data_IF_384533630260
#
_entry.id   IF_384533630260
#
_cell.length_a   1.000
_cell.length_b   1.000
_cell.length_c   1.000
_cell.angle_alpha   90.00
_cell.angle_beta   90.00
_cell.angle_gamma   90.00
#
_symmetry.space_group_name_H-M   'P 1'
#
loop_
_entity.id
_entity.type
_entity.pdbx_description
1 polymer ?
#
# COMPACT_ATOMS: atom_id res chain seq x y z
N UNK A 1 26.51 59.40 -19.02
CA UNK A 1 26.04 60.56 -17.98
C UNK A 1 25.16 59.34 -17.19
N UNK A 2 25.43 59.23 -15.70
CA UNK A 2 24.38 59.17 -14.28
C UNK A 2 23.33 57.45 -14.55
N UNK A 3 23.57 56.89 -13.55
CA UNK A 3 23.98 56.58 -12.20
C UNK A 3 23.61 55.31 -11.61
N UNK A 4 24.36 54.81 -11.20
CA UNK A 4 24.41 53.63 -10.39
C UNK A 4 23.44 53.84 -8.97
N UNK A 5 22.89 52.50 -8.94
CA UNK A 5 21.93 52.18 -7.56
C UNK A 5 21.98 50.71 -7.02
N UNK A 6 22.72 50.52 -6.28
CA UNK A 6 23.29 49.33 -5.26
C UNK A 6 21.99 49.46 -4.30
N UNK A 7 21.22 48.47 -4.00
CA UNK A 7 20.56 48.24 -2.79
C UNK A 7 20.90 47.23 -2.60
N UNK A 8 21.72 47.35 -1.29
CA UNK A 8 21.93 45.90 -0.08
C UNK A 8 21.33 45.94 0.81
N UNK A 9 20.36 44.27 0.42
CA UNK A 9 19.61 44.31 2.02
C UNK A 9 20.13 43.07 3.10
N UNK A 10 20.27 44.22 4.22
CA UNK A 10 20.98 43.63 5.24
C UNK A 10 20.50 42.75 5.56
N UNK A 11 20.73 41.19 5.97
CA UNK A 11 20.39 40.14 6.58
C UNK A 11 20.53 40.48 8.20
N UNK A 12 18.91 40.52 8.91
CA UNK A 12 18.57 40.61 10.39
C UNK A 12 18.47 39.09 10.96
N UNK A 13 19.24 38.29 11.56
CA UNK A 13 19.50 37.51 12.96
C UNK A 13 18.68 37.95 13.83
N UNK A 14 17.66 36.94 13.90
CA UNK A 14 17.05 36.96 15.08
C UNK A 14 17.29 35.52 15.84
N UNK A 15 18.19 36.37 16.98
CA UNK A 15 18.32 35.23 17.88
C UNK A 15 17.00 35.16 19.08
N UNK A 16 16.56 34.24 18.75
CA UNK A 16 15.76 33.66 20.06
C UNK A 16 15.81 33.08 21.75
N UNK A 17 16.06 33.70 22.46
CA UNK A 17 16.54 33.07 24.00
C UNK A 17 15.10 32.14 24.16
N UNK A 18 15.11 30.80 24.55
CA UNK A 18 14.32 30.09 25.02
C UNK A 18 14.14 30.23 26.52
N UNK A 19 13.33 30.78 27.48
CA UNK A 19 13.56 30.63 28.77
C UNK A 19 12.51 29.35 28.85
N UNK A 20 13.16 28.07 29.50
CA UNK A 20 12.23 27.49 30.12
C UNK A 20 11.52 27.99 31.40
N UNK A 21 9.93 27.49 31.22
CA UNK A 21 9.11 28.07 32.19
C UNK A 21 8.67 26.27 32.51
N UNK A 22 8.62 25.95 33.76
CA UNK A 22 8.45 24.29 34.30
C UNK A 22 7.16 25.13 34.47
N UNK A 23 6.03 24.82 33.86
CA UNK A 23 4.74 24.74 34.54
C UNK A 23 3.82 23.21 34.44
N UNK A 24 4.15 22.62 35.80
CA UNK A 24 3.16 21.08 35.79
C UNK A 24 1.60 21.91 35.77
N UNK A 25 1.10 21.15 34.42
CA UNK A 25 -0.47 21.39 34.31
C UNK A 25 -1.11 20.02 34.63
N UNK A 26 -1.81 19.64 35.41
CA UNK A 26 -2.05 18.57 35.76
C UNK A 26 -3.41 18.48 34.25
N UNK A 27 -3.27 17.99 33.24
CA UNK A 27 -4.76 17.82 32.54
C UNK A 27 -5.36 16.46 33.04
N UNK A 28 -6.53 15.90 33.82
CA UNK A 28 -7.22 15.36 33.34
C UNK A 28 -7.55 14.78 32.32
N UNK A 29 -7.15 14.07 31.46
CA UNK A 29 -7.49 13.28 30.12
C UNK A 29 -8.29 12.04 30.53
N UNK A 30 -9.01 12.44 29.82
CA UNK A 30 -9.77 10.68 29.65
C UNK A 30 -8.86 10.08 28.34
N UNK A 31 -8.47 8.79 29.30
CA UNK A 31 -7.37 8.16 28.89
C UNK A 31 -8.94 7.03 27.41
N UNK A 32 -8.12 7.30 26.37
CA UNK A 32 -8.58 6.71 25.19
C UNK A 32 -7.28 4.84 25.90
N UNK A 33 -7.60 3.98 27.04
CA UNK A 33 -6.93 2.95 27.18
C UNK A 33 -6.85 1.96 26.17
N UNK A 34 -5.74 2.35 25.31
CA UNK A 34 -4.99 1.41 23.97
C UNK A 34 -5.09 -0.13 25.03
N UNK A 35 -5.57 -1.30 24.54
CA UNK A 35 -5.49 -2.24 25.21
C UNK A 35 -4.02 -2.75 24.70
N UNK A 36 -3.04 -2.86 26.08
CA UNK A 36 -2.10 -3.26 26.06
C UNK A 36 -1.94 -4.40 25.42
N UNK A 37 -1.37 -4.36 23.95
CA UNK A 37 -0.80 -5.59 23.35
C UNK A 37 0.05 -6.06 24.51
N UNK A 38 -0.73 -7.25 24.91
CA UNK A 38 -0.57 -8.70 25.28
C UNK A 38 1.11 -9.10 24.82
N UNK A 39 2.31 -8.45 25.15
CA UNK A 39 3.24 -8.59 24.14
C UNK A 39 4.61 -10.31 25.10
N UNK A 40 3.68 -11.25 23.98
CA UNK A 40 4.56 -12.41 24.60
C UNK A 40 3.90 -13.68 23.38
N UNK A 41 3.73 -13.18 22.38
CA UNK A 41 3.53 -14.65 21.40
C UNK A 41 5.22 -14.85 20.61
N UNK A 42 5.88 -15.18 21.88
CA UNK A 42 7.51 -15.52 21.56
C UNK A 42 7.72 -16.50 20.51
N UNK A 43 6.87 -18.08 20.67
CA UNK A 43 6.83 -18.73 19.58
C UNK A 43 5.85 -18.63 18.75
N UNK A 44 6.73 -18.31 17.32
CA UNK A 44 6.49 -18.36 16.02
C UNK A 44 5.90 -19.53 15.81
N UNK A 45 4.97 -20.19 15.62
CA UNK A 45 4.74 -21.48 15.21
C UNK A 45 5.26 -22.42 13.98
N UNK A 46 5.34 -21.16 13.00
CA UNK A 46 6.21 -21.90 11.59
C UNK A 46 8.03 -21.25 11.71
N UNK A 47 8.82 -21.93 11.31
CA UNK A 47 9.78 -21.14 10.44
C UNK A 47 9.87 -20.81 9.40
N UNK A 48 10.18 -19.86 8.96
CA UNK A 48 9.95 -19.47 7.43
C UNK A 48 11.11 -19.74 6.31
N UNK A 49 10.65 -19.44 5.10
CA UNK A 49 11.63 -19.87 3.99
C UNK A 49 11.46 -18.54 3.01
N UNK A 50 11.81 -18.12 2.40
CA UNK A 50 11.76 -16.73 1.28
C UNK A 50 12.26 -17.12 0.07
N UNK A 51 12.17 -16.76 -1.07
CA UNK A 51 12.32 -16.79 -2.39
C UNK A 51 12.14 -15.95 -3.34
N UNK A 52 13.28 -15.06 -3.87
CA UNK A 52 13.14 -14.16 -4.87
C UNK A 52 13.18 -15.17 -5.96
N UNK A 53 12.28 -14.51 -6.73
CA UNK A 53 12.77 -14.53 -8.56
C UNK A 53 11.51 -13.64 -9.63
N UNK A 54 12.04 -13.94 -10.46
CA UNK A 54 11.49 -12.95 -12.05
C UNK A 54 10.14 -13.41 -12.60
N UNK A 55 9.60 -12.64 -12.46
CA UNK A 55 7.93 -13.49 -13.61
C UNK A 55 7.73 -12.63 -15.18
N UNK A 56 8.03 -13.44 -15.63
CA UNK A 56 8.08 -13.18 -17.35
C UNK A 56 6.68 -12.27 -17.55
N UNK A 57 6.27 -10.87 -18.58
CA UNK A 57 5.35 -9.78 -18.58
C UNK A 57 5.16 -10.70 -20.21
N UNK A 58 6.09 -11.04 -20.74
CA UNK A 58 5.79 -11.94 -22.14
C UNK A 58 6.00 -10.30 -22.77
N UNK A 59 6.22 -9.52 -22.79
CA UNK A 59 6.64 -8.14 -23.41
C UNK A 59 8.36 -8.01 -23.32
N UNK A 60 8.67 -8.99 -22.89
CA UNK A 60 10.48 -8.74 -22.89
C UNK A 60 10.65 -8.09 -21.43
N UNK A 61 9.83 -7.77 -20.35
CA UNK A 61 9.87 -7.05 -19.54
C UNK A 61 9.89 -8.17 -17.85
N UNK A 62 9.87 -8.13 -16.82
CA UNK A 62 9.91 -8.78 -16.16
C UNK A 62 9.55 -8.28 -14.65
N UNK A 63 8.51 -9.08 -13.82
CA UNK A 63 8.29 -8.42 -12.24
C UNK A 63 9.15 -9.17 -11.22
N UNK A 64 10.22 -8.65 -10.72
CA UNK A 64 10.68 -8.77 -9.46
C UNK A 64 9.69 -9.49 -8.17
N UNK A 65 9.71 -10.62 -7.96
CA UNK A 65 8.66 -10.95 -6.81
C UNK A 65 9.42 -11.35 -6.06
N UNK A 66 8.78 -11.56 -4.55
CA UNK A 66 9.50 -12.79 -3.38
C UNK A 66 7.96 -13.32 -2.77
N UNK A 67 8.21 -14.66 -2.48
CA UNK A 67 7.73 -15.28 -1.88
C UNK A 67 8.13 -15.98 -0.25
N UNK A 68 7.21 -15.95 0.31
CA UNK A 68 7.62 -16.38 2.19
C UNK A 68 6.72 -16.87 2.51
N UNK A 69 6.86 -17.96 3.03
CA UNK A 69 6.40 -19.25 3.48
C UNK A 69 6.70 -19.62 4.58
N UNK A 70 5.60 -21.00 5.33
CA UNK A 70 6.39 -22.11 6.39
C UNK A 70 7.22 -22.87 5.87
N UNK A 71 8.09 -22.87 6.09
CA UNK A 71 8.81 -24.18 5.89
C UNK A 71 8.21 -25.33 6.26
N UNK A 72 7.34 -25.98 7.14
CA UNK A 72 7.07 -27.31 7.52
C UNK A 72 5.68 -27.08 7.22
N UNK A 73 4.92 -26.72 7.14
CA UNK A 73 3.02 -26.52 7.00
C UNK A 73 2.76 -27.57 6.52
N UNK A 74 1.82 -28.44 7.51
CA UNK A 74 1.48 -29.38 6.93
C UNK A 74 -0.22 -29.47 6.12
N UNK A 75 0.18 -29.70 4.72
CA UNK A 75 -1.10 -29.40 4.06
C UNK A 75 -1.34 -27.90 2.96
N UNK A 76 -2.27 -27.82 2.66
CA UNK A 76 -2.42 -26.49 1.61
C UNK A 76 -2.25 -25.58 2.21
N UNK A 77 -1.67 -23.95 2.11
CA UNK A 77 -1.15 -23.23 2.92
C UNK A 77 -1.94 -22.17 2.46
N UNK A 78 -2.70 -21.44 2.92
CA UNK A 78 -3.63 -20.29 2.92
C UNK A 78 -2.64 -19.18 2.36
N UNK A 79 -2.97 -18.41 1.50
CA UNK A 79 -2.15 -17.16 0.52
C UNK A 79 -2.85 -15.75 0.81
N UNK A 80 -1.51 -15.10 0.77
CA UNK A 80 -2.39 -13.28 0.78
C UNK A 80 -0.80 -12.75 -0.40
N UNK A 81 -1.70 -12.23 -1.06
CA UNK A 81 -0.78 -11.18 -2.33
C UNK A 81 -1.00 -9.59 -1.66
N UNK A 82 0.64 -9.29 -1.71
CA UNK A 82 0.65 -8.11 -1.44
C UNK A 82 1.07 -6.97 -2.17
N UNK A 83 0.42 -5.93 -2.29
CA UNK A 83 0.62 -5.20 -3.52
C UNK A 83 0.93 -3.38 -2.46
N UNK A 84 1.96 -3.34 -3.36
CA UNK A 84 2.70 -1.73 -2.70
C UNK A 84 1.73 -0.50 -3.42
N UNK A 85 2.04 0.52 -2.60
CA UNK A 85 1.73 1.91 -3.78
C UNK A 85 2.25 2.43 -4.32
N UNK A 86 1.69 3.46 -5.42
CA UNK A 86 2.65 4.32 -6.24
C UNK A 86 4.14 4.64 -5.75
N UNK A 87 4.81 4.47 -6.56
CA UNK A 87 6.53 4.49 -6.63
C UNK A 87 7.06 3.46 -5.64
N UNK A 88 6.10 2.40 -4.91
CA UNK A 88 6.39 2.15 -3.70
C UNK A 88 7.68 0.70 -4.76
N UNK A 89 8.05 -0.41 -3.73
CA UNK A 89 9.07 -1.63 -4.43
C UNK A 89 8.23 -2.41 -3.20
N UNK A 90 8.66 -4.05 -3.67
CA UNK A 90 7.94 -4.89 -2.88
C UNK A 90 8.18 -5.05 -1.43
N UNK A 91 9.67 -3.90 -1.07
CA UNK A 91 9.83 -3.86 0.36
C UNK A 91 9.16 -2.77 1.58
N UNK A 92 8.12 -1.91 0.14
CA UNK A 92 7.83 -0.68 0.89
C UNK A 92 6.80 -1.11 1.89
N UNK A 93 6.48 0.24 2.98
CA UNK A 93 5.19 0.26 3.79
C UNK A 93 5.41 -0.93 4.54
N UNK A 94 6.58 -1.65 5.24
CA UNK A 94 6.18 -2.83 6.13
C UNK A 94 5.88 -4.35 5.41
N UNK A 95 5.72 -4.33 4.19
CA UNK A 95 5.00 -5.48 3.27
C UNK A 95 6.02 -6.74 3.25
N UNK A 96 8.10 -6.25 3.74
CA UNK A 96 8.35 -7.44 4.09
C UNK A 96 8.28 -7.74 5.62
N UNK A 97 7.87 -7.04 6.24
CA UNK A 97 7.64 -7.68 7.82
C UNK A 97 6.62 -8.40 7.71
N UNK A 98 5.46 -7.64 6.93
CA UNK A 98 3.71 -8.20 7.14
C UNK A 98 4.31 -9.64 6.44
N UNK A 99 4.98 -10.08 5.40
CA UNK A 99 5.00 -11.25 4.95
C UNK A 99 5.57 -11.98 5.43
N UNK A 100 6.87 -11.64 6.36
CA UNK A 100 7.70 -12.92 7.44
C UNK A 100 6.56 -12.81 8.54
N UNK A 101 5.88 -12.07 8.82
CA UNK A 101 5.11 -12.26 10.39
C UNK A 101 3.54 -13.14 10.14
N UNK A 102 3.25 -13.13 8.16
CA UNK A 102 1.99 -13.94 7.84
C UNK A 102 3.11 -15.65 7.93
N UNK A 103 3.67 -15.34 7.64
CA UNK A 103 4.80 -17.05 7.28
C UNK A 103 4.85 -17.34 8.32
N UNK A 104 4.78 -16.43 9.03
CA UNK A 104 5.44 -17.25 10.55
C UNK A 104 4.01 -17.49 11.61
N UNK A 105 3.01 -17.00 11.22
CA UNK A 105 1.54 -17.79 11.63
C UNK A 105 0.71 -18.54 10.49
N UNK A 106 1.55 -19.08 9.50
CA UNK A 106 1.41 -20.38 8.76
C UNK A 106 0.07 -20.05 7.51
N UNK A 107 0.97 -18.82 6.76
CA UNK A 107 0.53 -18.18 5.64
C UNK A 107 1.21 -18.13 4.71
N UNK A 108 1.42 -18.54 3.32
CA UNK A 108 2.16 -18.18 2.70
C UNK A 108 2.14 -16.23 2.43
N UNK A 109 2.86 -16.17 1.86
CA UNK A 109 2.59 -14.25 1.42
C UNK A 109 3.49 -14.31 -0.18
N UNK A 110 2.97 -13.29 -0.63
CA UNK A 110 3.50 -13.10 -2.31
C UNK A 110 3.42 -11.72 -2.20
N UNK A 111 4.87 -11.08 -2.91
CA UNK A 111 4.94 -9.58 -2.72
C UNK A 111 5.74 -9.60 -4.36
N UNK A 112 5.77 -8.61 -4.76
CA UNK A 112 6.12 -8.25 -6.24
C UNK A 112 6.18 -6.19 -6.18
N UNK A 113 7.44 -6.28 -6.91
CA UNK A 113 7.97 -4.63 -7.38
C UNK A 113 7.11 -4.33 -9.04
N UNK A 114 6.46 -3.70 -8.97
CA UNK A 114 5.11 -3.63 -10.00
C UNK A 114 6.14 -2.47 -11.09
N UNK A 115 7.12 -2.11 -10.94
CA UNK A 115 8.68 -1.53 -11.84
C UNK A 115 8.93 -2.72 -12.62
N UNK A 116 8.71 -2.77 -13.72
CA UNK A 116 9.24 -3.85 -14.55
C UNK A 116 10.91 -3.88 -14.94
N UNK A 117 11.43 -4.89 -14.84
CA UNK A 117 12.84 -5.27 -15.38
C UNK A 117 13.31 -5.51 -16.85
N UNK A 118 14.40 -5.12 -17.05
CA UNK A 118 14.71 -5.63 -18.07
C UNK A 118 15.37 -6.69 -18.56
N UNK A 119 15.80 -7.49 -17.35
CA UNK A 119 16.67 -8.49 -17.40
C UNK A 119 16.39 -9.08 -15.96
N UNK A 120 16.31 -10.60 -15.89
CA UNK A 120 16.54 -11.18 -14.12
C UNK A 120 18.46 -10.70 -13.60
N UNK A 121 17.60 -9.95 -12.27
CA UNK A 121 19.12 -9.74 -11.58
C UNK A 121 19.42 -7.99 -12.24
N UNK A 122 18.41 -7.38 -12.56
CA UNK A 122 18.49 -5.87 -12.96
C UNK A 122 17.72 -5.24 -11.96
N UNK A 123 17.66 -4.37 -11.52
CA UNK A 123 16.33 -3.81 -10.69
C UNK A 123 15.83 -2.91 -11.70
N UNK A 124 14.55 -2.53 -11.50
CA UNK A 124 13.98 -2.19 -13.07
C UNK A 124 15.04 -1.24 -13.27
N UNK A 125 14.96 -1.02 -15.02
CA UNK A 125 14.72 0.00 -15.47
C UNK A 125 13.79 1.26 -15.11
N UNK A 126 13.97 2.17 -14.51
CA UNK A 126 13.02 2.81 -14.00
C UNK A 126 12.20 3.74 -15.10
N UNK A 127 12.11 3.19 -16.03
CA UNK A 127 11.75 4.01 -17.38
C UNK A 127 9.95 3.43 -17.33
N UNK A 128 9.62 3.06 -16.04
CA UNK A 128 8.02 2.78 -15.77
C UNK A 128 7.04 3.34 -16.41
N UNK A 129 6.81 2.07 -17.24
CA UNK A 129 5.45 2.43 -17.58
C UNK A 129 4.43 1.24 -16.93
N UNK A 130 3.71 1.55 -15.73
CA UNK A 130 3.24 0.66 -15.07
C UNK A 130 1.53 1.12 -14.75
N UNK A 131 0.26 1.00 -14.90
CA UNK A 131 -0.70 1.54 -14.80
C UNK A 131 -2.00 0.11 -13.86
N UNK A 132 -3.05 0.58 -13.88
CA UNK A 132 -3.18 -0.30 -12.72
C UNK A 132 -3.24 -1.83 -13.28
N UNK A 133 -3.82 -1.87 -14.81
CA UNK A 133 -4.12 -3.14 -15.25
C UNK A 133 -2.71 -3.84 -15.20
N UNK A 134 -1.97 -3.41 -15.40
CA UNK A 134 -0.40 -4.15 -15.32
C UNK A 134 -0.26 -4.74 -14.29
N UNK A 135 -0.56 -3.83 -13.13
CA UNK A 135 0.06 -4.52 -11.56
C UNK A 135 -1.16 -4.97 -11.14
N UNK A 136 -2.35 -5.08 -11.98
CA UNK A 136 -3.11 -6.26 -11.54
C UNK A 136 -2.88 -7.55 -12.05
N UNK A 137 -2.28 -7.62 -13.18
CA UNK A 137 -1.51 -8.89 -14.02
C UNK A 137 -0.47 -9.32 -13.55
N UNK A 138 0.49 -8.63 -12.95
CA UNK A 138 1.65 -9.19 -12.10
C UNK A 138 1.15 -9.41 -10.90
N UNK A 139 -0.29 -9.28 -10.20
CA UNK A 139 -0.24 -9.81 -9.00
C UNK A 139 -0.78 -11.26 -9.37
N UNK A 140 -1.97 -11.08 -10.44
CA UNK A 140 -2.19 -12.48 -10.79
C UNK A 140 -1.17 -13.77 -11.27
N UNK A 141 -0.02 -13.18 -11.98
CA UNK A 141 1.20 -13.62 -12.42
C UNK A 141 1.67 -14.79 -11.31
N UNK A 142 1.81 -13.46 -10.25
CA UNK A 142 2.58 -14.11 -8.92
C UNK A 142 1.28 -14.51 -7.86
N UNK A 143 -0.13 -14.76 -8.00
CA UNK A 143 -0.86 -15.69 -7.07
C UNK A 143 -0.94 -17.34 -7.74
N UNK A 144 -0.39 -17.28 -9.58
CA UNK A 144 -0.81 -18.41 -10.27
C UNK A 144 0.63 -18.74 -9.88
N UNK A 145 1.99 -18.05 -10.32
CA UNK A 145 3.04 -18.92 -9.73
C UNK A 145 2.96 -19.65 -8.31
N UNK A 146 2.48 -18.68 -7.40
CA UNK A 146 2.26 -19.73 -6.01
C UNK A 146 1.62 -20.72 -5.94
N UNK A 147 0.42 -20.68 -6.40
CA UNK A 147 -0.25 -21.89 -6.85
C UNK A 147 0.30 -22.65 -8.02
N UNK A 148 0.83 -22.81 -8.98
CA UNK A 148 2.19 -23.68 -9.71
C UNK A 148 2.94 -24.28 -9.16
N UNK A 149 3.75 -23.57 -7.95
CA UNK A 149 5.14 -24.05 -7.48
C UNK A 149 4.53 -24.55 -5.89
N UNK A 150 3.87 -24.20 -5.45
CA UNK A 150 3.43 -24.20 -3.59
C UNK A 150 2.24 -25.05 -3.36
N UNK A 151 2.39 -25.71 -2.54
CA UNK A 151 1.03 -26.21 -2.02
C UNK A 151 0.37 -25.09 -1.60
N UNK A 152 -0.86 -24.52 -2.21
CA UNK A 152 -2.00 -23.66 -2.20
C UNK A 152 -3.24 -23.87 -1.80
N UNK A 153 -3.98 -23.38 -0.88
CA UNK A 153 -5.29 -23.49 -0.52
C UNK A 153 -6.32 -22.49 -1.62
N UNK A 154 -6.38 -22.55 -2.36
CA UNK A 154 -7.21 -21.65 -3.04
C UNK A 154 -8.63 -21.16 -2.95
N UNK A 155 -9.01 -22.30 -1.52
CA UNK A 155 -10.43 -21.37 -0.82
C UNK A 155 -9.53 -20.71 0.22
N UNK A 156 -8.79 -20.16 0.36
CA UNK A 156 -8.15 -19.53 1.42
C UNK A 156 -7.28 -18.35 0.62
N UNK A 157 -7.55 -17.54 -0.22
CA UNK A 157 -7.05 -16.60 -0.97
C UNK A 157 -7.29 -15.04 0.01
N UNK A 158 -6.31 -14.52 0.00
CA UNK A 158 -6.65 -12.72 0.49
C UNK A 158 -5.64 -11.80 0.04
N UNK A 159 -6.20 -10.59 0.14
CA UNK A 159 -5.12 -9.49 -0.27
C UNK A 159 -4.64 -8.49 0.54
N UNK A 160 -3.73 -7.65 0.49
CA UNK A 160 -3.46 -6.88 1.28
C UNK A 160 -2.80 -5.86 0.24
N UNK A 161 -2.83 -4.34 0.75
CA UNK A 161 -2.79 -3.25 -0.55
C UNK A 161 -2.44 -2.32 0.62
N UNK A 162 -1.46 -1.43 -0.36
CA UNK A 162 -1.40 -0.01 0.61
C UNK A 162 -1.57 1.40 -0.79
N UNK A 163 -2.42 2.45 -0.16
CA UNK A 163 -2.21 3.68 -1.27
C UNK A 163 -2.66 2.63 -2.58
N UNK A 164 -2.08 3.44 -3.86
CA UNK A 164 -2.57 3.14 -5.17
C UNK A 164 -2.68 1.53 -5.49
N UNK A 165 -2.12 0.63 -4.81
CA UNK A 165 -2.25 -0.39 -4.66
C UNK A 165 -3.57 -1.38 -4.17
N UNK A 166 -4.33 -0.27 -2.90
CA UNK A 166 -5.64 -0.64 -2.63
C UNK A 166 -6.30 -0.19 -3.95
N UNK A 167 -6.45 0.08 -5.06
CA UNK A 167 -7.45 0.73 -5.89
C UNK A 167 -7.19 -1.10 -6.96
N UNK A 168 -5.92 -1.51 -6.89
CA UNK A 168 -5.52 -2.54 -7.53
C UNK A 168 -6.51 -3.83 -6.81
N UNK A 169 -6.26 -4.04 -5.66
CA UNK A 169 -6.87 -4.86 -4.63
C UNK A 169 -8.15 -5.09 -4.95
N UNK A 170 -8.94 -3.33 -4.37
CA UNK A 170 -10.78 -3.60 -4.54
C UNK A 170 -10.86 -3.96 -6.43
N UNK A 171 -10.36 -3.81 -7.12
CA UNK A 171 -10.63 -3.89 -8.35
C UNK A 171 -10.12 -5.50 -8.63
N UNK A 172 -9.41 -6.22 -8.22
CA UNK A 172 -9.35 -7.64 -8.29
C UNK A 172 -10.59 -8.43 -7.20
N UNK A 173 -10.60 -7.83 -5.92
CA UNK A 173 -11.71 -8.60 -5.34
C UNK A 173 -13.04 -8.71 -6.01
N UNK A 174 -13.37 -7.38 -6.15
CA UNK A 174 -14.85 -7.09 -7.09
C UNK A 174 -14.85 -7.56 -8.03
N UNK A 175 -14.28 -7.89 -9.01
CA UNK A 175 -14.25 -8.51 -10.31
C UNK A 175 -13.90 -10.01 -10.34
N UNK A 176 -13.56 -10.56 -9.03
CA UNK A 176 -13.25 -11.84 -9.11
C UNK A 176 -11.95 -12.09 -9.70
N UNK A 177 -10.55 -11.11 -9.99
CA UNK A 177 -9.62 -11.56 -11.14
C UNK A 177 -9.30 -12.27 -11.26
N UNK A 178 -8.78 -13.03 -12.61
CA UNK A 178 -8.14 -14.48 -13.27
C UNK A 178 -9.28 -15.65 -12.37
N UNK A 179 -10.55 -15.28 -12.25
CA UNK A 179 -11.43 -16.41 -11.40
C UNK A 179 -10.72 -17.10 -9.86
N UNK A 180 -10.52 -15.91 -9.54
CA UNK A 180 -9.83 -16.50 -8.17
C UNK A 180 -11.22 -15.86 -7.44
N UNK A 181 -11.22 -16.49 -6.23
CA UNK A 181 -12.76 -16.45 -5.34
C UNK A 181 -11.74 -15.73 -3.43
N UNK A 182 -11.01 -14.32 -4.05
CA UNK A 182 -10.15 -14.15 -2.46
C UNK A 182 -11.72 -13.40 -1.38
N UNK A 183 -10.96 -14.37 -0.21
CA UNK A 183 -12.06 -14.38 0.53
C UNK A 183 -12.21 -13.10 1.67
N UNK A 184 -10.77 -12.41 1.62
CA UNK A 184 -10.45 -11.11 2.90
C UNK A 184 -9.69 -10.17 2.11
N UNK A 185 -9.64 -9.06 2.20
CA UNK A 185 -8.89 -7.56 1.85
C UNK A 185 -8.60 -6.79 2.91
N UNK A 186 -7.50 -6.47 3.46
CA UNK A 186 -6.91 -5.67 4.34
C UNK A 186 -6.36 -4.22 3.36
N UNK A 187 -7.04 -3.04 3.85
CA UNK A 187 -6.16 -2.11 2.92
C UNK A 187 -5.88 -0.94 3.95
N UNK A 188 -4.28 -0.51 3.56
CA UNK A 188 -4.06 0.59 4.64
C UNK A 188 -4.12 2.05 3.32
N UNK A 189 -4.44 2.77 3.98
CA UNK A 189 -4.49 4.13 2.85
C UNK A 189 -4.95 4.01 1.77
N UNK A 190 -6.06 3.02 1.46
CA UNK A 190 -6.58 2.87 -0.26
C UNK A 190 -6.67 4.02 -0.81
N UNK A 191 -6.19 4.42 -1.80
CA UNK A 191 -6.29 5.14 -3.23
C UNK A 191 -7.41 4.13 -4.09
N UNK A 192 -8.62 4.20 -4.05
CA UNK A 192 -9.74 3.26 -4.15
C UNK A 192 -10.69 4.15 -4.39
N UNK A 193 -10.43 5.59 -4.55
CA UNK A 193 -11.67 6.63 -5.52
C UNK A 193 -10.98 7.33 -6.18
N UNK A 194 -11.94 7.83 -7.50
CA UNK A 194 -11.31 8.26 -8.63
C UNK A 194 -10.44 9.69 -8.31
N UNK A 195 -11.18 10.64 -7.13
CA UNK A 195 -10.84 11.53 -6.30
C UNK A 195 -9.14 11.69 -6.30
N UNK A 196 -9.11 10.36 -5.21
CA UNK A 196 -7.38 10.30 -4.51
C UNK A 196 -6.52 10.24 -5.13
N UNK A 197 -6.33 10.43 -6.86
CA UNK A 197 -5.07 10.47 -7.49
C UNK A 197 -4.89 11.65 -7.91
N UNK A 198 -6.67 12.34 -7.94
CA UNK A 198 -6.44 13.48 -8.33
C UNK A 198 -6.16 14.69 -7.60
N UNK A 199 -6.04 14.32 -6.70
CA UNK A 199 -6.18 15.21 -4.48
C UNK A 199 -4.34 15.04 -5.02
N UNK A 200 -4.01 13.75 -4.73
CA UNK A 200 -2.18 13.85 -4.59
C UNK A 200 -1.77 14.52 -5.70
N UNK A 201 -1.93 14.51 -7.62
CA UNK A 201 -1.22 15.02 -8.40
C UNK A 201 -1.64 16.81 -7.83
N UNK A 202 -2.37 17.48 -7.10
CA UNK A 202 -2.06 18.49 -7.09
C UNK A 202 -3.98 19.33 -7.48
N UNK A 203 -4.72 18.57 -7.73
CA UNK A 203 -6.28 18.57 -8.11
C UNK A 203 -6.26 18.86 -9.54
N UNK A 204 -7.44 19.42 -9.83
CA UNK A 204 -8.23 18.68 -11.41
C UNK A 204 -7.50 19.60 -12.30
N UNK A 205 -6.64 21.19 -12.14
CA UNK A 205 -6.08 21.61 -12.87
C UNK A 205 -5.16 21.20 -13.07
N UNK A 206 -4.12 20.48 -12.35
CA UNK A 206 -3.11 20.17 -12.41
C UNK A 206 -3.29 18.51 -13.65
N UNK A 207 -4.19 18.31 -12.67
CA UNK A 207 -4.55 16.44 -13.25
C UNK A 207 -4.85 16.71 -15.14
N UNK A 208 -5.36 17.93 -15.56
CA UNK A 208 -5.80 18.09 -16.53
C UNK A 208 -4.64 18.35 -17.40
N UNK A 209 -3.65 19.37 -16.63
CA UNK A 209 -2.78 19.73 -17.58
C UNK A 209 -1.59 18.68 -17.48
N UNK A 210 -1.24 17.98 -16.53
CA UNK A 210 -0.43 16.51 -16.75
C UNK A 210 -0.67 15.53 -17.71
N UNK A 211 -2.05 14.84 -17.97
CA UNK A 211 -2.76 14.71 -19.22
C UNK A 211 -2.61 15.07 -20.38
N UNK A 212 -3.33 16.15 -20.46
CA UNK A 212 -3.06 16.84 -21.54
C UNK A 212 -1.38 16.56 -22.18
N UNK A 213 -0.61 16.92 -21.62
CA UNK A 213 1.10 16.71 -21.46
C UNK A 213 1.25 15.21 -21.83
N UNK A 214 0.71 14.34 -21.66
CA UNK A 214 0.92 12.98 -21.51
C UNK A 214 0.34 12.51 -22.92
N UNK A 215 -0.64 13.27 -23.83
CA UNK A 215 -1.32 12.75 -24.41
C UNK A 215 -0.78 13.44 -25.35
N UNK A 216 0.10 14.53 -25.63
CA UNK A 216 1.14 15.18 -27.07
C UNK A 216 2.44 14.54 -27.00
N UNK A 217 2.88 14.39 -25.53
CA UNK A 217 4.33 13.71 -25.75
C UNK A 217 4.71 12.02 -25.62
N UNK A 218 3.36 11.38 -25.02
CA UNK A 218 3.27 10.17 -25.30
C UNK A 218 3.06 9.68 -23.74
N UNK A 219 3.68 10.54 -22.97
CA UNK A 219 3.98 10.44 -21.45
C UNK A 219 4.09 12.19 -21.05
N UNK A 220 4.13 11.91 -19.53
CA UNK A 220 4.68 12.84 -18.36
C UNK A 220 5.60 12.21 -17.67
N UNK A 221 6.74 12.61 -17.11
CA UNK A 221 7.33 12.27 -16.23
C UNK A 221 6.60 12.65 -14.96
N UNK A 222 6.51 12.26 -13.52
CA UNK A 222 6.01 12.73 -12.68
C UNK A 222 6.64 11.94 -11.48
N UNK A 223 7.21 12.69 -10.34
CA UNK A 223 8.23 11.91 -9.42
C UNK A 223 9.14 10.81 -9.71
N UNK A 224 9.46 10.70 -10.84
CA UNK A 224 10.41 9.31 -11.43
C UNK A 224 9.40 8.56 -11.74
N UNK A 225 8.70 8.66 -12.21
CA UNK A 225 7.25 7.69 -12.87
C UNK A 225 6.94 8.10 -14.31
N UNK A 226 6.92 8.02 -15.56
CA UNK A 226 5.90 8.19 -16.64
C UNK A 226 5.08 7.45 -16.62
N UNK A 227 4.22 8.46 -16.72
CA UNK A 227 1.98 8.29 -16.63
C UNK A 227 1.70 8.62 -18.12
N UNK A 228 1.34 7.54 -18.99
CA UNK A 228 0.71 7.48 -19.98
C UNK A 228 -0.25 8.21 -20.03
N UNK A 229 -1.19 8.70 -21.06
CA UNK A 229 -2.80 8.81 -21.18
C UNK A 229 -4.02 7.72 -21.15
N UNK A 230 -3.07 6.55 -21.35
CA UNK A 230 -4.09 5.22 -20.89
C UNK A 230 -3.76 5.05 -19.22
N UNK A 231 -2.59 5.39 -18.32
CA UNK A 231 -2.86 5.53 -16.68
C UNK A 231 -3.88 6.77 -16.46
N UNK A 232 -4.14 7.82 -16.92
CA UNK A 232 -4.92 8.54 -16.44
C UNK A 232 -5.97 8.25 -16.64
N UNK A 233 -6.12 7.50 -17.84
CA UNK A 233 -7.65 7.03 -18.48
C UNK A 233 -8.32 5.83 -17.26
N UNK A 234 -7.73 4.91 -16.83
CA UNK A 234 -7.99 3.90 -15.76
C UNK A 234 -8.09 4.63 -14.66
N UNK A 235 -7.96 5.38 -14.32
CA UNK A 235 -8.50 6.00 -12.92
C UNK A 235 -9.67 6.85 -12.90
N UNK A 236 -9.72 7.60 -14.32
CA UNK A 236 -11.18 7.92 -14.96
C UNK A 236 -12.35 6.97 -14.77
N UNK A 237 -12.18 5.78 -15.57
CA UNK A 237 -12.88 5.15 -16.22
C UNK A 237 -13.45 4.00 -15.13
N UNK A 238 -12.30 3.70 -14.24
CA UNK A 238 -13.15 3.01 -13.34
C UNK A 238 -12.77 3.73 -11.33
N UNK A 239 -13.82 3.18 -10.79
CA UNK A 239 -14.09 3.58 -9.85
C UNK A 239 -14.37 2.39 -8.86
N UNK A 240 -13.01 1.35 -8.01
CA UNK A 240 -13.38 0.35 -7.49
C UNK A 240 -14.48 0.55 -6.32
N UNK A 241 -14.66 1.47 -5.69
CA UNK A 241 -15.41 1.94 -4.55
C UNK A 241 -17.16 2.07 -5.23
N UNK A 242 -17.39 2.00 -6.26
CA UNK A 242 -18.53 2.09 -6.91
C UNK A 242 -19.32 0.56 -7.20
N UNK A 243 -17.86 -0.96 -6.89
CA UNK A 243 -18.39 -2.24 -7.40
C UNK A 243 -17.95 -2.85 -6.08
N UNK A 244 -17.97 -2.02 -5.31
CA UNK A 244 -17.37 -3.39 -3.56
C UNK A 244 -19.14 -4.20 -3.27
N UNK A 245 -20.15 -3.48 -3.86
CA UNK A 245 -21.51 -4.87 -3.52
C UNK A 245 -20.97 -6.08 -4.19
N UNK A 246 -20.39 -5.66 -5.36
CA UNK A 246 -19.99 -7.77 -5.65
C UNK A 246 -19.31 -8.27 -5.07
N UNK A 247 -18.20 -7.38 -3.97
CA UNK A 247 -17.69 -8.41 -3.10
C UNK A 247 -18.34 -9.12 -2.31
N UNK A 248 -20.04 -8.95 -2.31
CA UNK A 248 -20.60 -9.53 -1.17
C UNK A 248 -20.36 -9.31 0.05
N UNK A 249 -20.78 -10.26 1.29
CA UNK A 249 -19.97 -9.80 2.74
C UNK A 249 -18.51 -10.32 3.19
N UNK A 250 -18.24 -10.46 2.18
CA UNK A 250 -16.58 -10.85 2.40
C UNK A 250 -15.97 -9.69 3.31
N UNK A 251 -15.64 -10.23 4.22
CA UNK A 251 -14.59 -9.32 5.12
C UNK A 251 -13.44 -7.97 4.37
N UNK A 252 -13.85 -7.09 4.95
CA UNK A 252 -12.92 -5.82 4.36
C UNK A 252 -12.42 -5.04 5.57
N UNK A 253 -10.78 -5.11 5.51
CA UNK A 253 -10.00 -4.15 6.98
C UNK A 253 -10.06 -2.92 6.14
N UNK A 254 -9.85 -2.00 6.84
CA UNK A 254 -9.34 -0.37 6.10
C UNK A 254 -8.83 0.24 7.18
N UNK A 255 -7.60 0.48 7.66
CA UNK A 255 -6.78 1.66 8.36
C UNK A 255 -6.38 2.25 7.66
N UNK A 256 -6.56 3.79 8.31
CA UNK A 256 -6.50 4.77 7.85
C UNK A 256 -5.91 5.83 9.11
N UNK A 257 -5.08 7.17 8.68
CA UNK A 257 -4.71 7.82 9.50
C UNK A 257 -5.44 9.08 9.28
N UNK A 258 -5.83 9.67 10.55
CA UNK A 258 -6.70 11.03 10.53
C UNK A 258 -5.32 12.66 9.84
N UNK A 259 -3.98 12.15 10.23
CA UNK A 259 -3.33 13.15 9.42
C UNK A 259 -2.78 13.10 8.06
N UNK A 260 -3.41 11.92 6.98
CA UNK A 260 -3.01 11.22 6.44
C UNK A 260 -3.76 12.55 5.47
N UNK A 261 -2.24 13.53 4.55
CA UNK A 261 -2.65 14.21 3.40
C UNK A 261 -2.61 13.77 2.35
N UNK A 262 -1.85 12.86 1.55
CA UNK A 262 -1.76 11.94 0.45
C UNK A 262 -3.25 10.88 -0.06
N UNK A 263 -3.77 10.69 0.71
CA UNK A 263 -4.60 9.61 1.06
C UNK A 263 -5.83 9.78 2.30
N UNK A 264 -6.50 10.95 2.06
CA UNK A 264 -7.29 11.49 3.48
C UNK A 264 -7.90 10.01 3.94
N UNK A 265 -8.31 10.21 5.45
CA UNK A 265 -9.09 9.32 6.05
C UNK A 265 -10.51 9.72 5.36
N UNK A 266 -10.47 10.89 4.95
CA UNK A 266 -12.03 10.57 4.34
C UNK A 266 -12.18 9.41 2.88
N UNK A 267 -11.37 9.30 2.18
CA UNK A 267 -10.98 8.69 0.80
C UNK A 267 -11.12 7.02 1.88
N UNK A 268 -10.52 6.93 2.49
CA UNK A 268 -9.98 5.23 3.02
C UNK A 268 -11.79 5.00 3.79
N UNK A 269 -12.10 6.08 4.49
CA UNK A 269 -14.00 5.84 4.79
C UNK A 269 -15.02 5.52 3.45
N UNK A 270 -14.76 6.03 2.27
CA UNK A 270 -15.41 6.44 1.47
C UNK A 270 -15.02 4.41 0.55
N UNK A 271 -13.41 4.61 0.79
CA UNK A 271 -13.67 2.93 0.63
C UNK A 271 -14.03 1.74 1.09
N UNK A 272 -13.74 1.70 2.89
CA UNK A 272 -14.71 1.13 3.42
C UNK A 272 -16.79 1.16 3.56
N UNK A 273 -16.90 2.30 3.54
CA UNK A 273 -17.97 2.57 2.96
C UNK A 273 -18.34 1.47 1.91
N UNK A 274 -17.53 1.42 1.09
CA UNK A 274 -18.58 0.54 -0.61
C UNK A 274 -18.21 -0.96 -0.30
N UNK A 275 -18.10 -1.60 1.34
CA UNK A 275 -18.53 -3.14 1.61
C UNK A 275 -19.26 -3.18 2.43
N UNK A 276 -20.19 -3.83 2.56
CA UNK A 276 -21.17 -4.13 3.28
C UNK A 276 -20.64 -4.88 4.36
N UNK A 277 -19.23 -5.88 4.87
CA UNK A 277 -18.59 -6.27 6.20
C UNK A 277 -17.09 -5.59 6.35
N UNK A 278 -17.67 -4.43 6.09
CA UNK A 278 -15.53 -3.77 6.60
C UNK A 278 -15.49 -3.10 7.96
N UNK A 279 -14.65 -3.31 8.24
CA UNK A 279 -14.11 -2.82 9.56
C UNK A 279 -12.92 -1.43 9.52
N UNK A 280 -13.32 -0.37 9.75
CA UNK A 280 -11.89 0.53 9.91
C UNK A 280 -11.27 1.01 11.26
N UNK A 281 -9.89 0.75 11.23
CA UNK A 281 -9.04 0.91 12.14
C UNK A 281 -8.88 2.38 11.79
N UNK A 282 -8.60 3.24 12.60
CA UNK A 282 -8.87 5.06 12.35
C UNK A 282 -7.05 5.18 13.68
N UNK A 283 -6.38 5.43 12.93
CA UNK A 283 -4.95 5.99 13.49
C UNK A 283 -4.74 7.72 13.77
N UNK A 284 -4.06 7.99 14.50
CA UNK A 284 -3.22 9.25 14.64
C UNK A 284 -1.86 9.62 14.54
N UNK A 285 -1.04 9.86 13.56
CA UNK A 285 0.22 9.49 13.76
C UNK A 285 0.42 10.54 12.54
N UNK A 286 1.89 11.99 13.09
CA UNK A 286 2.86 12.33 12.59
C UNK A 286 3.28 11.54 11.11
N UNK A 287 3.59 10.73 11.13
CA UNK A 287 3.92 9.68 10.12
C UNK A 287 3.03 9.67 8.86
N UNK A 288 2.07 10.40 8.78
CA UNK A 288 1.17 10.90 7.62
C UNK A 288 0.26 9.46 6.92
N UNK A 289 1.61 9.07 5.20
CA UNK A 289 1.06 8.56 4.86
C UNK A 289 1.82 7.28 5.04
N UNK A 290 3.21 6.86 6.36
CA UNK A 290 4.02 5.68 6.37
C UNK A 290 3.59 5.03 7.20
N UNK A 291 2.67 5.57 8.09
CA UNK A 291 1.82 4.74 9.42
C UNK A 291 2.87 3.74 9.94
N UNK A 292 4.01 4.62 10.67
CA UNK A 292 5.22 4.22 10.94
C UNK A 292 5.41 2.83 10.49
N UNK A 293 4.97 1.91 9.68
CA UNK A 293 5.00 0.74 9.28
C UNK A 293 6.84 0.55 8.78
N UNK A 294 7.61 1.74 8.38
CA UNK A 294 8.53 1.39 8.25
C UNK A 294 9.54 1.63 9.29
N UNK A 295 8.99 1.97 11.03
CA UNK A 295 9.66 2.14 11.22
C UNK A 295 10.35 0.84 13.16
N UNK A 296 12.01 0.66 12.79
CA UNK A 296 12.01 -0.20 14.18
C UNK A 296 11.22 0.13 15.40
N UNK A 297 11.10 -0.66 16.31
CA UNK A 297 10.43 -0.86 17.26
C UNK A 297 9.30 0.54 17.39
N UNK A 298 8.44 0.61 16.94
CA UNK A 298 6.95 1.26 16.74
C UNK A 298 6.24 0.49 17.42
N UNK A 299 5.64 0.92 18.45
CA UNK A 299 4.52 0.27 18.68
C UNK A 299 2.65 0.07 18.31
N UNK A 300 3.38 1.42 17.67
CA UNK A 300 2.04 1.61 16.72
C UNK A 300 2.06 0.10 15.19
N UNK A 301 3.38 0.21 14.48
CA UNK A 301 3.57 -0.20 13.90
C UNK A 301 3.49 -2.00 14.24
N UNK A 302 3.58 -2.48 15.73
CA UNK A 302 3.22 -3.55 16.50
C UNK A 302 1.90 -3.93 16.20
N UNK A 303 1.13 -3.10 16.64
CA UNK A 303 -0.28 -3.35 16.56
C UNK A 303 -1.21 -3.01 15.69
N UNK A 304 -0.48 -2.77 14.29
CA UNK A 304 -1.44 -2.35 13.20
C UNK A 304 -0.69 -3.97 12.05
N UNK A 305 0.24 -4.68 12.78
CA UNK A 305 0.89 -5.83 12.29
C UNK A 305 0.07 -6.97 12.69
N UNK A 306 -0.06 -6.85 14.19
CA UNK A 306 -0.76 -7.82 14.84
C UNK A 306 -2.29 -7.98 14.50
N UNK A 307 -3.52 -6.47 14.08
CA UNK A 307 -4.27 -6.44 13.51
C UNK A 307 -4.64 -7.02 11.80
N UNK A 308 -3.27 -6.77 11.51
CA UNK A 308 -3.37 -7.35 9.85
C UNK A 308 -3.60 -8.93 9.91
N UNK A 309 -2.45 -9.74 10.93
CA UNK A 309 -2.22 -10.96 11.05
C UNK A 309 -3.89 -11.67 11.36
N UNK A 310 -4.58 -11.31 12.89
CA UNK A 310 -5.27 -11.41 13.46
C UNK A 310 -6.66 -11.40 12.07
N UNK A 311 -6.54 -10.32 11.54
CA UNK A 311 -7.84 -10.11 10.27
C UNK A 311 -7.45 -11.78 9.34
N UNK A 312 -6.58 -11.97 9.21
CA UNK A 312 -6.54 -12.93 7.97
C UNK A 312 -6.71 -14.20 8.92
N UNK A 313 -5.98 -14.53 9.97
CA UNK A 313 -6.71 -15.79 10.96
C UNK A 313 -8.07 -15.96 10.90
N UNK A 314 -8.75 -15.15 11.00
CA UNK A 314 -10.11 -14.58 11.23
C UNK A 314 -11.18 -15.15 10.33
N UNK A 315 -10.34 -15.02 9.39
CA UNK A 315 -11.38 -14.82 7.52
C UNK A 315 -10.64 -15.89 6.58
N UNK A 316 -9.47 -16.49 6.31
CA UNK A 316 -8.85 -17.62 5.37
C UNK A 316 -8.73 -18.61 6.39
#
# INVERSE_FOLDING_TARGET
MKSSGKHIHKALSFLLAVTMITGLLFISGCGNDMPAADGNDTDAPYKTAAEEFFLDRGDGTYTLTEAVYPKDYDGPMPLVAIAHGFKGTLNSGGAEELSHRLAEAGYAAVRMDFNPSIAPKKNADKTNLYDLKSMEADMLRAVNYMIGHHSIDTDRLGLYARSMGGGVAMTMANENSGGFDFKAVALVAPAGTDDAMVYYMGGDESWEEMKKTAREDGFIEHQGQKLTPEWFKEFEDYNPCDFGYKFADKPVLVICNTLDYVVTDETSRKCAAAYKNSRVIEVTTDNYHGYEMSYENSELKDYLMSELIDFFKDNL
#
